data_IF_864899828329
#
_entry.id   IF_864899828329
#
_cell.length_a   1.000
_cell.length_b   1.000
_cell.length_c   1.000
_cell.angle_alpha   90.00
_cell.angle_beta   90.00
_cell.angle_gamma   90.00
#
_symmetry.space_group_name_H-M   'P 1'
#
loop_
_entity.id
_entity.type
_entity.pdbx_description
1 polymer ?
#
# COMPACT_ATOMS: atom_id res chain seq x y z
N UNK A 1 -8.84 -26.80 -11.30
CA UNK A 1 -8.08 -25.80 -12.84
C UNK A 1 -6.86 -27.15 -12.94
N UNK A 2 -6.41 -27.84 -14.12
CA UNK A 2 -5.47 -28.66 -14.12
C UNK A 2 -4.21 -28.14 -15.17
N UNK A 3 -3.82 -26.62 -14.29
CA UNK A 3 -2.43 -26.02 -15.05
C UNK A 3 -0.98 -26.53 -14.72
N UNK A 4 -0.31 -26.44 -15.54
CA UNK A 4 1.02 -27.19 -14.97
C UNK A 4 1.36 -26.07 -13.74
N UNK A 5 1.84 -26.93 -12.72
CA UNK A 5 2.31 -25.99 -11.28
C UNK A 5 3.24 -25.18 -11.34
N UNK A 6 4.26 -25.39 -12.87
CA UNK A 6 4.83 -23.89 -12.68
C UNK A 6 4.58 -22.20 -13.45
N UNK A 7 2.71 -22.70 -13.61
CA UNK A 7 2.22 -21.50 -14.36
C UNK A 7 1.75 -20.58 -12.40
N UNK A 8 1.76 -21.43 -11.42
CA UNK A 8 1.36 -20.89 -10.33
C UNK A 8 2.74 -20.32 -9.88
N UNK A 9 4.14 -20.80 -9.72
CA UNK A 9 5.20 -20.17 -9.21
C UNK A 9 5.64 -18.55 -9.83
N UNK A 10 4.61 -18.29 -11.15
CA UNK A 10 4.98 -17.02 -12.11
C UNK A 10 4.26 -16.01 -11.14
N UNK A 11 3.26 -16.30 -9.90
CA UNK A 11 1.96 -15.34 -9.43
C UNK A 11 3.43 -15.38 -8.08
N UNK A 12 3.55 -13.62 -8.12
CA UNK A 12 4.32 -13.04 -6.95
C UNK A 12 3.60 -12.96 -5.55
N UNK A 13 2.60 -12.41 -5.88
CA UNK A 13 1.23 -12.20 -4.44
C UNK A 13 -0.03 -13.36 -4.71
N UNK A 14 -0.81 -13.31 -3.76
CA UNK A 14 -2.40 -13.72 -3.69
C UNK A 14 -2.90 -12.66 -2.78
N UNK A 15 -3.49 -12.10 -2.96
CA UNK A 15 -4.60 -11.14 -2.27
C UNK A 15 -5.91 -11.54 -2.06
N UNK A 16 -6.41 -12.16 -1.02
CA UNK A 16 -7.81 -12.67 -0.58
C UNK A 16 -8.36 -11.53 0.45
N UNK A 17 -9.55 -10.97 -0.52
CA UNK A 17 -11.06 -10.36 -0.08
C UNK A 17 -12.04 -11.47 -0.03
N UNK A 18 -12.81 -11.29 1.80
CA UNK A 18 -14.11 -12.35 1.24
C UNK A 18 -14.80 -11.31 2.07
N UNK A 19 -16.25 -12.10 2.26
CA UNK A 19 -17.64 -11.52 3.30
C UNK A 19 -16.67 -11.60 4.50
N UNK A 20 -16.81 -10.86 5.78
CA UNK A 20 -16.63 -11.21 7.07
C UNK A 20 -17.95 -10.72 8.07
N UNK A 21 -18.20 -11.58 8.76
CA UNK A 21 -19.56 -11.41 9.53
C UNK A 21 -19.08 -11.55 10.98
N UNK A 22 -19.23 -9.75 11.75
CA UNK A 22 -18.85 -9.92 12.94
C UNK A 22 -19.20 -9.95 13.98
N UNK A 23 -18.91 -10.59 15.08
CA UNK A 23 -19.78 -10.91 16.55
C UNK A 23 -21.14 -11.92 16.09
N UNK A 24 -21.28 -12.49 15.15
CA UNK A 24 -22.76 -13.37 14.86
C UNK A 24 -23.31 -12.10 14.04
N UNK A 25 -23.34 -11.15 13.64
CA UNK A 25 -24.51 -10.28 12.87
C UNK A 25 -24.76 -11.24 11.64
N UNK A 26 -25.78 -10.50 10.99
CA UNK A 26 -26.27 -10.96 9.77
C UNK A 26 -25.51 -10.51 9.00
N UNK A 27 -25.16 -8.86 8.98
CA UNK A 27 -24.42 -7.98 8.09
C UNK A 27 -23.34 -8.49 8.06
N UNK A 28 -23.28 -9.14 6.67
CA UNK A 28 -21.88 -9.07 5.64
C UNK A 28 -20.56 -7.67 5.49
N UNK A 29 -19.74 -7.20 5.78
CA UNK A 29 -18.68 -6.75 5.43
C UNK A 29 -17.69 -7.10 4.44
N UNK A 30 -17.32 -6.68 3.47
CA UNK A 30 -16.08 -6.82 2.52
C UNK A 30 -15.08 -7.00 3.13
N UNK A 31 -14.04 -7.28 3.52
CA UNK A 31 -12.41 -7.06 3.87
C UNK A 31 -11.29 -7.63 3.47
N UNK A 32 -10.38 -7.55 3.05
CA UNK A 32 -9.05 -7.84 2.92
C UNK A 32 -8.74 -8.70 3.72
N UNK A 33 -8.38 -9.99 3.73
CA UNK A 33 -8.48 -10.90 4.54
C UNK A 33 -6.69 -11.54 4.93
N UNK A 34 -6.24 -11.85 3.78
CA UNK A 34 -4.92 -11.89 3.43
C UNK A 34 -4.05 -11.66 2.66
N UNK A 35 -2.66 -11.20 2.57
CA UNK A 35 -2.16 -11.06 1.42
C UNK A 35 -0.73 -11.83 1.59
N UNK A 36 -0.96 -12.79 0.67
CA UNK A 36 0.29 -14.38 0.79
C UNK A 36 1.44 -13.79 -0.73
N UNK A 37 2.38 -13.91 -0.27
CA UNK A 37 3.55 -13.90 -1.21
C UNK A 37 4.05 -15.10 -1.45
N UNK A 38 4.12 -15.84 -2.90
CA UNK A 38 3.78 -17.38 -3.35
C UNK A 38 5.54 -17.24 -3.82
N UNK A 39 6.08 -18.33 -2.65
CA UNK A 39 7.31 -18.74 -2.87
C UNK A 39 8.12 -19.28 -3.91
N UNK A 40 9.04 -19.23 -4.62
CA UNK A 40 9.19 -20.48 -5.85
C UNK A 40 10.40 -21.47 -6.09
N UNK A 41 10.93 -22.14 -4.66
CA UNK A 41 11.67 -23.51 -4.02
C UNK A 41 10.70 -24.77 -3.88
N UNK A 42 9.40 -24.41 -3.64
CA UNK A 42 8.50 -25.79 -4.14
C UNK A 42 8.35 -26.74 -5.06
N UNK A 43 7.85 -28.01 -5.39
CA UNK A 43 7.97 -28.45 -6.67
C UNK A 43 6.10 -29.12 -6.86
N UNK A 44 5.87 -30.05 -5.96
CA UNK A 44 4.88 -30.65 -6.10
C UNK A 44 3.35 -29.99 -5.00
N UNK A 45 4.00 -29.70 -3.68
CA UNK A 45 2.97 -29.48 -3.06
C UNK A 45 2.91 -27.99 -2.40
N UNK A 46 2.99 -26.61 -2.66
CA UNK A 46 3.77 -25.20 -2.22
C UNK A 46 2.89 -25.37 -0.83
N UNK A 47 1.87 -26.26 -0.33
CA UNK A 47 0.86 -26.05 1.29
C UNK A 47 2.30 -27.34 2.47
N UNK A 48 2.53 -28.07 1.80
CA UNK A 48 3.69 -29.42 2.61
C UNK A 48 5.03 -28.09 2.20
N UNK A 49 5.65 -27.79 1.46
CA UNK A 49 7.03 -27.29 1.06
C UNK A 49 7.06 -25.51 1.60
N UNK A 50 6.03 -25.42 2.47
CA UNK A 50 6.04 -23.83 2.44
C UNK A 50 6.46 -22.64 1.61
N UNK A 51 5.63 -23.10 0.48
CA UNK A 51 5.67 -22.34 -0.70
C UNK A 51 4.78 -20.88 -0.47
N UNK A 52 4.57 -20.28 0.28
CA UNK A 52 3.84 -19.78 1.01
C UNK A 52 4.61 -18.85 2.31
N UNK A 53 4.37 -17.62 1.69
CA UNK A 53 4.31 -16.39 3.08
C UNK A 53 2.96 -15.46 3.42
N UNK A 54 2.68 -15.51 4.71
CA UNK A 54 1.47 -14.69 4.63
C UNK A 54 2.21 -13.26 5.19
N UNK A 55 2.01 -12.10 4.23
CA UNK A 55 2.64 -10.79 4.68
C UNK A 55 1.51 -10.04 5.32
N UNK A 56 0.12 -10.81 5.54
CA UNK A 56 -0.70 -9.85 6.44
C UNK A 56 -2.44 -10.37 6.54
N UNK A 57 -2.34 -10.68 7.53
CA UNK A 57 -3.35 -11.62 8.57
C UNK A 57 -4.54 -10.98 8.65
N UNK A 58 -5.71 -10.96 8.87
CA UNK A 58 -6.81 -9.65 9.17
C UNK A 58 -7.21 -10.68 10.51
N UNK A 59 -7.35 -9.85 11.50
CA UNK A 59 -7.69 -9.83 13.11
C UNK A 59 -9.31 -8.96 13.02
N UNK A 60 -10.24 -10.23 13.06
CA UNK A 60 -11.66 -9.98 13.49
C UNK A 60 -12.48 -8.80 14.43
N UNK A 61 -11.35 -9.31 15.50
CA UNK A 61 -11.63 -8.37 16.83
C UNK A 61 -11.32 -7.29 16.73
N UNK A 62 -10.55 -6.94 15.61
CA UNK A 62 -9.80 -5.63 15.81
C UNK A 62 -10.19 -4.89 14.65
N UNK A 63 -10.51 -5.63 13.96
CA UNK A 63 -11.03 -5.08 12.19
C UNK A 63 -10.00 -4.38 11.48
N UNK A 64 -9.37 -5.21 11.53
CA UNK A 64 -7.58 -4.36 11.16
C UNK A 64 -6.60 -5.60 10.22
N UNK A 65 -5.72 -5.29 9.73
CA UNK A 65 -4.77 -6.18 9.12
C UNK A 65 -4.13 -6.13 9.87
N UNK A 66 -3.25 -7.34 10.45
CA UNK A 66 -1.59 -7.56 11.26
C UNK A 66 -0.69 -8.24 10.05
N UNK A 67 0.43 -7.11 10.52
CA UNK A 67 1.43 -7.80 9.47
C UNK A 67 2.29 -8.52 10.21
N UNK A 68 2.90 -9.43 9.18
CA UNK A 68 3.49 -10.71 9.72
C UNK A 68 5.44 -10.21 9.71
N UNK A 69 5.48 -9.39 10.28
CA UNK A 69 6.88 -8.62 10.73
C UNK A 69 8.01 -9.75 10.16
N UNK A 70 8.53 -10.17 11.27
CA UNK A 70 9.34 -11.26 11.78
C UNK A 70 9.45 -12.38 10.47
N UNK A 71 8.35 -12.98 10.12
CA UNK A 71 8.17 -13.43 9.19
C UNK A 71 8.56 -13.39 7.29
N UNK A 72 8.08 -12.10 7.21
CA UNK A 72 8.39 -11.39 6.15
C UNK A 72 9.72 -11.33 6.00
N UNK A 73 10.56 -10.73 6.63
CA UNK A 73 11.78 -10.04 7.01
C UNK A 73 12.37 -11.11 6.62
N UNK A 74 12.34 -12.43 7.44
CA UNK A 74 12.61 -13.44 7.44
C UNK A 74 13.26 -14.37 5.94
N UNK A 75 12.16 -14.35 5.65
CA UNK A 75 11.37 -15.44 4.49
C UNK A 75 11.48 -14.87 3.20
N UNK A 76 10.79 -14.03 2.87
CA UNK A 76 10.93 -12.54 1.48
C UNK A 76 11.36 -12.84 0.60
N UNK A 77 10.91 -14.10 0.03
CA UNK A 77 11.84 -13.53 -1.48
C UNK A 77 12.11 -12.51 -2.36
N UNK A 78 10.82 -11.74 -2.45
CA UNK A 78 10.25 -10.54 -3.24
C UNK A 78 11.45 -9.52 -2.38
N UNK A 79 10.97 -9.35 -1.28
CA UNK A 79 11.71 -8.34 -0.55
C UNK A 79 12.85 -8.42 -0.53
N UNK A 80 14.06 -9.22 -0.44
CA UNK A 80 14.88 -9.27 -0.75
C UNK A 80 15.57 -9.32 -2.05
N UNK A 81 14.72 -9.16 -3.38
CA UNK A 81 15.18 -8.63 -4.41
C UNK A 81 15.05 -7.14 -4.14
N UNK A 82 13.79 -6.50 -3.64
CA UNK A 82 13.79 -5.25 -3.54
C UNK A 82 14.65 -4.58 -3.13
N UNK A 83 15.24 -4.96 -2.22
CA UNK A 83 16.73 -4.47 -1.45
C UNK A 83 17.81 -4.70 -2.31
N UNK A 84 18.30 -5.87 -2.69
CA UNK A 84 19.08 -5.84 -3.92
C UNK A 84 19.13 -5.08 -5.18
N UNK A 85 17.98 -4.83 -5.57
CA UNK A 85 17.41 -4.26 -6.77
C UNK A 85 17.66 -3.03 -6.62
N UNK A 86 16.90 -2.24 -5.68
CA UNK A 86 16.96 -0.88 -5.36
C UNK A 86 18.07 -0.27 -4.76
N UNK A 87 18.85 -1.02 -4.08
CA UNK A 87 20.13 -0.80 -3.48
C UNK A 87 20.00 -0.01 -2.08
N UNK A 88 18.60 -0.64 -1.61
CA UNK A 88 17.95 0.02 -0.48
C UNK A 88 17.92 -0.58 0.84
N UNK A 89 18.24 -0.97 1.88
CA UNK A 89 18.22 -1.22 3.26
C UNK A 89 16.59 -1.25 3.52
N UNK A 90 16.40 -2.20 4.95
CA UNK A 90 14.78 -2.31 5.21
C UNK A 90 14.35 -0.71 5.88
N UNK A 91 14.97 -0.03 6.23
CA UNK A 91 14.40 1.47 7.02
C UNK A 91 14.21 2.41 6.18
N UNK A 92 15.43 2.35 4.90
CA UNK A 92 14.95 3.04 3.65
C UNK A 92 13.51 2.69 3.13
N UNK A 93 13.39 1.55 2.58
CA UNK A 93 12.16 1.10 2.14
C UNK A 93 11.12 1.35 3.14
N UNK A 94 10.71 1.05 4.24
CA UNK A 94 9.87 1.43 4.71
C UNK A 94 9.49 2.71 4.98
N UNK A 95 10.33 3.72 4.79
CA UNK A 95 10.33 4.79 4.92
C UNK A 95 9.66 5.18 3.55
N UNK A 96 9.86 4.60 2.55
CA UNK A 96 9.08 5.11 1.58
C UNK A 96 7.51 4.43 1.11
N UNK A 97 7.09 2.98 1.76
CA UNK A 97 5.94 2.43 1.86
C UNK A 97 5.27 3.41 2.80
N UNK A 98 5.96 3.59 3.89
CA UNK A 98 4.65 4.65 4.95
C UNK A 98 4.44 6.02 4.06
N UNK A 99 5.66 6.97 3.72
CA UNK A 99 5.19 8.09 3.05
C UNK A 99 4.47 7.86 2.03
N UNK A 100 4.23 6.72 1.38
CA UNK A 100 2.68 6.52 -0.19
C UNK A 100 1.84 6.11 0.93
N UNK A 101 1.88 5.51 1.97
CA UNK A 101 0.73 5.09 3.02
C UNK A 101 0.05 6.48 3.35
N UNK A 102 0.84 7.52 4.01
CA UNK A 102 0.19 9.03 4.47
C UNK A 102 0.07 9.62 3.44
N UNK A 103 0.02 9.83 2.26
CA UNK A 103 0.23 10.98 1.76
C UNK A 103 -1.51 9.92 0.97
N UNK A 104 -1.34 9.01 0.72
CA UNK A 104 -2.91 8.46 0.66
C UNK A 104 -4.27 8.41 1.45
N UNK A 105 -3.58 8.42 2.90
CA UNK A 105 -4.48 8.26 3.80
C UNK A 105 -5.11 9.57 4.08
N UNK A 106 -3.83 10.89 4.05
CA UNK A 106 -4.44 12.25 4.09
C UNK A 106 -4.93 12.25 3.00
N UNK A 107 -5.35 12.22 1.56
CA UNK A 107 -6.38 12.62 0.73
C UNK A 107 -8.00 11.75 1.21
N UNK A 108 -7.65 10.59 1.93
CA UNK A 108 -8.80 10.14 2.23
C UNK A 108 -10.20 10.85 3.51
N UNK A 109 -8.56 11.34 4.72
CA UNK A 109 -9.10 12.44 5.38
C UNK A 109 -9.53 14.06 5.06
N UNK A 110 -8.87 14.28 3.89
CA UNK A 110 -9.25 15.54 3.64
C UNK A 110 -11.02 15.35 2.95
N UNK A 111 -11.40 13.63 2.51
CA UNK A 111 -12.13 14.01 1.63
C UNK A 111 -13.69 13.41 2.50
N UNK A 112 -13.02 12.81 4.07
CA UNK A 112 -14.10 12.91 4.88
C UNK A 112 -14.58 13.88 5.48
N UNK A 113 -13.29 15.10 6.03
CA UNK A 113 -13.02 16.22 6.32
C UNK A 113 -14.26 16.98 6.31
N UNK A 114 -14.21 16.98 4.75
CA UNK A 114 -14.17 18.00 3.81
C UNK A 114 -16.09 17.58 3.16
N UNK A 115 -16.24 16.52 3.06
CA UNK A 115 -17.35 15.65 2.09
C UNK A 115 -16.72 16.25 0.52
N UNK A 116 -16.15 15.84 0.22
CA UNK A 116 -15.42 16.07 -1.04
C UNK A 116 -15.46 14.58 -1.69
N UNK A 117 -16.16 13.89 -2.34
CA UNK A 117 -16.05 12.50 -3.07
C UNK A 117 -15.08 12.66 -4.06
N UNK A 118 -15.39 14.20 -4.96
CA UNK A 118 -14.01 14.35 -6.35
C UNK A 118 -12.95 14.23 -5.59
N UNK A 119 -12.44 14.64 -4.45
CA UNK A 119 -10.91 14.43 -4.21
C UNK A 119 -10.33 13.06 -4.71
N UNK A 120 -10.99 11.95 -4.26
CA UNK A 120 -10.92 10.52 -4.70
C UNK A 120 -10.77 9.89 -6.32
N UNK A 121 -11.60 10.67 -6.85
CA UNK A 121 -11.85 10.24 -8.05
C UNK A 121 -10.63 10.10 -9.06
N UNK A 122 -10.32 9.53 -10.12
CA UNK A 122 -8.61 8.71 -10.75
C UNK A 122 -8.42 10.26 -11.10
N UNK A 123 -9.28 11.22 -11.55
CA UNK A 123 -8.48 12.55 -12.25
C UNK A 123 -7.65 13.30 -11.38
N UNK A 124 -8.20 13.56 -9.74
CA UNK A 124 -7.50 13.90 -8.63
C UNK A 124 -6.15 13.31 -7.78
N UNK A 125 -6.53 11.81 -8.33
CA UNK A 125 -5.51 10.92 -7.29
C UNK A 125 -4.40 10.73 -8.30
N UNK A 126 -4.74 10.46 -9.22
CA UNK A 126 -3.59 10.89 -10.28
C UNK A 126 -2.38 11.77 -10.41
N UNK A 127 -2.87 13.40 -10.48
CA UNK A 127 -2.87 14.28 -10.12
C UNK A 127 -1.69 14.96 -9.04
N UNK A 128 -2.63 14.07 -7.69
CA UNK A 128 -1.83 13.83 -6.33
C UNK A 128 -0.82 13.60 -6.39
N UNK A 129 -0.66 12.08 -6.94
CA UNK A 129 0.33 11.11 -7.00
C UNK A 129 1.54 11.62 -8.03
N UNK A 130 1.20 11.76 -9.06
CA UNK A 130 2.27 12.66 -9.29
C UNK A 130 2.97 13.92 -8.96
N UNK A 131 2.37 14.80 -8.56
CA UNK A 131 3.06 15.88 -7.69
C UNK A 131 4.25 15.60 -6.66
N UNK A 132 3.62 14.23 -5.61
CA UNK A 132 4.10 13.43 -4.75
C UNK A 132 5.37 13.19 -5.29
N UNK A 133 5.33 12.59 -6.71
CA UNK A 133 6.90 11.80 -7.11
C UNK A 133 7.50 13.00 -7.52
N UNK A 134 6.90 13.74 -8.17
CA UNK A 134 7.73 15.15 -8.91
C UNK A 134 8.48 15.59 -7.45
N UNK A 135 8.06 16.01 -6.45
CA UNK A 135 8.11 16.22 -5.08
C UNK A 135 9.59 15.81 -4.69
N UNK A 136 9.52 14.53 -4.72
CA UNK A 136 10.57 13.15 -4.38
C UNK A 136 11.75 13.48 -4.76
N UNK A 137 11.36 13.88 -6.68
CA UNK A 137 12.69 13.86 -6.95
C UNK A 137 13.37 15.41 -6.86
N UNK A 138 12.22 16.71 -7.22
CA UNK A 138 13.35 17.82 -6.64
C UNK A 138 13.80 18.18 -5.28
N UNK A 139 13.45 17.22 -4.33
CA UNK A 139 14.22 17.24 -2.76
C UNK A 139 14.91 16.19 -2.83
N UNK A 140 15.09 14.90 -3.82
CA UNK A 140 16.29 14.02 -3.92
C UNK A 140 17.55 15.02 -4.51
N UNK A 141 17.30 15.89 -6.16
CA UNK A 141 17.87 16.78 -6.66
C UNK A 141 18.76 17.62 -6.07
N UNK A 142 18.26 18.26 -4.90
CA UNK A 142 18.53 19.27 -4.13
C UNK A 142 19.26 18.55 -3.09
N UNK A 143 19.29 17.64 -2.65
CA UNK A 143 19.98 17.03 -1.17
C UNK A 143 20.64 15.85 -1.86
N UNK A 144 21.77 16.00 -2.69
CA UNK A 144 22.85 14.97 -3.29
C UNK A 144 21.78 13.80 -2.88
N UNK A 145 20.91 13.14 -3.55
CA UNK A 145 20.12 11.71 -3.67
C UNK A 145 19.75 11.59 -2.25
N UNK A 146 19.98 12.59 -1.32
CA UNK A 146 19.20 12.08 0.32
C UNK A 146 17.51 12.65 0.02
N UNK A 147 16.79 11.98 0.98
CA UNK A 147 15.48 12.11 0.90
C UNK A 147 14.52 12.46 1.91
N UNK A 148 14.35 13.53 2.57
CA UNK A 148 13.33 12.88 3.88
C UNK A 148 11.91 13.37 3.12
N UNK A 149 11.52 12.34 3.05
CA UNK A 149 9.97 11.80 3.09
C UNK A 149 8.86 13.06 3.83
N UNK A 150 9.18 12.85 5.02
CA UNK A 150 8.33 13.96 6.07
C UNK A 150 8.39 15.46 5.36
N UNK A 151 9.42 15.83 5.28
CA UNK A 151 9.51 17.18 4.58
C UNK A 151 8.81 17.57 3.00
N UNK A 152 9.06 16.21 2.00
CA UNK A 152 8.31 16.26 1.28
C UNK A 152 6.79 15.97 1.15
N UNK A 153 6.48 14.96 2.17
CA UNK A 153 5.09 15.10 2.72
C UNK A 153 4.62 16.43 3.14
N UNK A 154 5.29 17.19 3.99
CA UNK A 154 4.73 18.63 4.60
C UNK A 154 4.14 19.55 3.23
N UNK A 155 5.40 19.57 2.93
CA UNK A 155 4.93 20.24 1.29
C UNK A 155 3.78 20.28 0.24
N UNK A 156 4.00 18.49 0.07
CA UNK A 156 2.60 18.09 -1.12
C UNK A 156 1.45 18.06 -0.08
N UNK A 157 1.01 18.23 1.37
CA UNK A 157 0.03 18.09 2.02
C UNK A 157 -0.31 19.69 2.00
N UNK A 158 0.07 21.09 1.85
CA UNK A 158 0.07 21.86 1.40
C UNK A 158 -0.42 22.43 0.09
N UNK A 159 0.71 21.68 -1.09
CA UNK A 159 -0.21 21.75 -1.98
C UNK A 159 -1.33 21.20 -2.69
N UNK A 160 -1.44 20.35 -2.03
CA UNK A 160 -3.11 19.30 -2.08
C UNK A 160 -4.30 20.18 -1.59
N UNK A 161 -3.77 20.73 -0.23
CA UNK A 161 -4.78 21.27 0.41
C UNK A 161 -5.30 23.13 -0.33
N UNK A 162 -4.39 23.58 -1.22
CA UNK A 162 -4.33 24.55 -2.05
C UNK A 162 -5.00 24.31 -3.11
N UNK A 163 -4.42 23.25 -3.56
CA UNK A 163 -4.62 23.24 -5.37
C UNK A 163 -5.68 22.34 -5.42
N UNK A 164 -6.07 21.54 -5.07
CA UNK A 164 -6.90 20.07 -5.03
C UNK A 164 -8.14 20.77 -4.21
N UNK A 165 -8.24 20.85 -2.67
CA UNK A 165 -8.99 20.61 -1.81
C UNK A 165 -9.72 22.08 -1.85
N UNK A 166 -9.24 23.10 -1.72
CA UNK A 166 -9.90 24.65 -2.16
C UNK A 166 -10.55 24.68 -3.03
N UNK A 167 -10.26 24.99 -4.70
CA UNK A 167 -10.84 24.93 -5.84
C UNK A 167 -11.92 23.74 -5.81
N UNK A 168 -11.92 22.52 -5.24
CA UNK A 168 -13.48 22.07 -4.99
C UNK A 168 -14.40 22.44 -4.10
N UNK A 169 -13.84 23.01 -2.40
CA UNK A 169 -14.70 23.40 -1.79
C UNK A 169 -15.47 25.29 -2.42
N UNK A 170 -14.58 25.65 -3.42
CA UNK A 170 -15.23 26.79 -3.98
C UNK A 170 -15.97 26.34 -4.76
N UNK A 171 -16.04 25.77 -5.92
CA UNK A 171 -17.46 25.24 -6.70
C UNK A 171 -18.35 24.69 -6.44
N UNK A 172 -18.63 24.10 -4.70
CA UNK A 172 -19.55 23.36 -4.20
C UNK A 172 -20.16 24.82 -3.61
N UNK A 173 -19.96 26.07 -3.26
CA UNK A 173 -20.57 27.01 -2.84
C UNK A 173 -21.30 27.64 -4.00
N UNK A 174 -20.74 27.52 -5.11
CA UNK A 174 -21.47 28.22 -6.52
C UNK A 174 -22.72 27.45 -6.52
#
# INVERSE_FOLDING_TARGET
>A
MGGPTTSFKATDFCILAAPVIFKGSLKRYRRLIQITEVLKGWTKDPQEEHGFIDWLTFDASKDQLIFNEKEVFENSEWLKKIFTNRGLNKEAVFKEVNARGEYKWFLVEQKRKNSLPELLEASTTIRAHNKFVLMEEDYRVANNGNLDHNAVLTDWKKWVLETLVQPLLDSKKK
#
